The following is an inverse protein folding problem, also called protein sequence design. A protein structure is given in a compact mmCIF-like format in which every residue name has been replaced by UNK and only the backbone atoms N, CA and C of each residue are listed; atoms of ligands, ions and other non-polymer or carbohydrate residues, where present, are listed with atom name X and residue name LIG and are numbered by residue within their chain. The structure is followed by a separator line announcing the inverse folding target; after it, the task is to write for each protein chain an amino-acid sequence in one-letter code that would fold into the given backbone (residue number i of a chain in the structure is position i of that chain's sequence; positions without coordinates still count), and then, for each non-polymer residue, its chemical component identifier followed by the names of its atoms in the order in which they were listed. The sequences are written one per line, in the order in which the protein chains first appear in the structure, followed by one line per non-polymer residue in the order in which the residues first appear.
data_IF_785122478918
#
_entry.id   IF_785122478918
#
_cell.length_a   1.000
_cell.length_b   1.000
_cell.length_c   1.000
_cell.angle_alpha   90.00
_cell.angle_beta   90.00
_cell.angle_gamma   90.00
#
_symmetry.space_group_name_H-M   'P 1'
#
loop_
_entity.id
_entity.type
_entity.pdbx_description
1 polymer ?
#
# COMPACT_ATOMS: atom_id res chain seq x y z
N UNK A 1 -6.26 14.68 13.36
CA UNK A 1 -5.06 14.98 12.49
C UNK A 1 -4.76 13.35 11.83
N UNK A 2 -4.67 12.41 12.70
CA UNK A 2 -5.34 10.95 12.81
C UNK A 2 -6.26 9.97 11.76
N UNK A 3 -7.31 10.74 12.08
CA UNK A 3 -8.51 10.72 11.24
C UNK A 3 -8.33 11.11 10.13
N UNK A 4 -7.49 12.32 9.69
CA UNK A 4 -7.27 12.63 8.37
C UNK A 4 -6.30 11.72 7.12
N UNK A 5 -5.29 11.51 8.05
CA UNK A 5 -4.60 10.11 7.47
C UNK A 5 -5.23 9.09 7.49
N UNK A 6 -6.01 8.34 8.21
CA UNK A 6 -7.14 7.28 7.88
C UNK A 6 -7.63 7.33 6.70
N UNK A 7 -8.26 8.48 6.32
CA UNK A 7 -9.56 8.70 5.02
C UNK A 7 -8.14 9.03 3.80
N UNK A 8 -7.17 9.51 3.96
CA UNK A 8 -6.37 9.62 2.82
C UNK A 8 -6.06 8.16 2.34
N UNK A 9 -5.64 7.48 3.84
CA UNK A 9 -4.78 5.87 3.45
C UNK A 9 -6.27 5.61 2.46
N UNK A 10 -7.52 5.62 2.89
CA UNK A 10 -8.77 4.96 2.27
C UNK A 10 -8.67 5.19 0.87
N UNK A 11 -8.20 6.64 0.39
CA UNK A 11 -8.19 7.25 -0.91
C UNK A 11 -7.34 6.53 -1.85
N UNK A 12 -6.47 6.02 -0.93
CA UNK A 12 -4.91 5.50 -1.40
C UNK A 12 -4.93 3.99 -2.32
N UNK A 13 -5.53 3.64 -1.08
CA UNK A 13 -6.25 2.17 -0.84
C UNK A 13 -6.95 1.77 -2.05
N UNK A 14 -8.09 2.62 -2.38
CA UNK A 14 -9.21 2.41 -3.21
C UNK A 14 -8.00 2.53 -4.85
N UNK A 15 -7.25 3.33 -5.03
CA UNK A 15 -6.70 3.89 -6.08
C UNK A 15 -5.42 3.01 -6.59
N UNK A 16 -5.24 1.99 -5.33
CA UNK A 16 -4.15 1.05 -5.07
C UNK A 16 -4.93 -0.37 -6.02
N UNK A 17 -6.04 -0.44 -5.35
CA UNK A 17 -6.24 -1.86 -5.74
C UNK A 17 -7.04 -1.87 -6.87
N UNK A 18 -7.51 -0.44 -7.44
CA UNK A 18 -7.84 -0.43 -9.29
C UNK A 18 -6.26 -0.61 -10.17
N UNK A 19 -5.49 0.08 -9.51
CA UNK A 19 -4.12 -0.38 -10.41
C UNK A 19 -3.94 -1.70 -10.79
N UNK A 20 -3.98 -2.35 -8.76
CA UNK A 20 -3.28 -3.32 -8.73
C UNK A 20 -4.50 -4.53 -9.66
N UNK A 21 -5.82 -4.17 -10.05
CA UNK A 21 -6.39 -5.43 -10.77
C UNK A 21 -6.34 -4.93 -12.44
N UNK A 22 -5.57 -3.36 -12.77
CA UNK A 22 -5.02 -3.21 -14.02
C UNK A 22 -3.93 -4.22 -14.32
N UNK A 23 -2.92 -3.95 -13.11
CA UNK A 23 -1.85 -4.72 -13.51
C UNK A 23 -1.88 -6.10 -13.58
N UNK A 24 -2.68 -6.83 -12.91
CA UNK A 24 -3.34 -8.11 -13.20
C UNK A 24 -3.99 -8.77 -14.55
N UNK A 25 -4.49 -7.60 -15.38
CA UNK A 25 -5.19 -7.64 -16.58
C UNK A 25 -4.32 -7.48 -17.59
N UNK A 26 -3.30 -6.48 -17.66
CA UNK A 26 -2.07 -6.24 -17.99
C UNK A 26 -1.21 -7.27 -18.34
N UNK A 27 -0.52 -7.85 -16.78
CA UNK A 27 0.12 -8.99 -17.51
C UNK A 27 0.52 -10.34 -18.32
N UNK A 28 1.28 -10.28 -18.57
CA UNK A 28 1.65 -11.12 -20.20
C UNK A 28 1.15 -12.43 -19.80
N UNK A 29 0.80 -13.15 -18.56
CA UNK A 29 0.77 -14.89 -18.79
C UNK A 29 0.49 -15.35 -17.13
N UNK A 30 0.40 -16.51 -16.88
CA UNK A 30 -0.17 -16.59 -15.33
C UNK A 30 0.91 -16.85 -14.20
N UNK A 31 2.06 -16.75 -14.89
CA UNK A 31 3.37 -16.73 -14.22
C UNK A 31 3.46 -15.26 -13.83
N UNK A 32 3.53 -14.41 -14.36
CA UNK A 32 3.42 -13.21 -13.81
C UNK A 32 2.35 -12.24 -12.76
N UNK A 33 1.11 -12.90 -12.82
CA UNK A 33 -0.08 -12.33 -12.53
C UNK A 33 -0.16 -13.32 -11.05
N UNK A 34 0.54 -14.41 -10.93
CA UNK A 34 1.02 -15.14 -9.53
C UNK A 34 1.78 -14.31 -8.78
N UNK A 35 3.38 -14.19 -9.44
CA UNK A 35 4.03 -13.39 -8.48
C UNK A 35 3.64 -12.05 -8.44
N UNK A 36 2.76 -10.93 -9.05
CA UNK A 36 2.18 -9.98 -8.93
C UNK A 36 1.14 -10.50 -7.45
N UNK A 37 0.57 -11.09 -7.28
CA UNK A 37 -0.51 -11.54 -6.39
C UNK A 37 0.53 -11.96 -5.38
N UNK A 38 1.76 -12.54 -5.23
CA UNK A 38 2.78 -13.09 -4.34
C UNK A 38 3.41 -11.48 -3.62
N UNK A 39 3.79 -10.81 -5.07
CA UNK A 39 4.60 -9.21 -4.55
C UNK A 39 3.60 -8.64 -3.26
N UNK A 40 2.03 -8.46 -3.98
CA UNK A 40 1.35 -7.72 -3.32
C UNK A 40 0.76 -8.59 -1.67
N UNK A 41 0.48 -9.51 -1.84
CA UNK A 41 0.40 -10.36 -0.26
C UNK A 41 1.19 -9.98 0.71
N UNK A 42 2.91 -9.80 -0.14
CA UNK A 42 3.74 -9.65 0.54
C UNK A 42 4.20 -8.26 1.28
N UNK A 43 4.04 -7.68 0.60
CA UNK A 43 3.86 -5.96 0.78
C UNK A 43 2.94 -5.53 1.17
N UNK A 44 1.93 -6.27 1.69
CA UNK A 44 0.36 -5.53 2.68
C UNK A 44 1.21 -6.03 4.05
N UNK A 45 2.09 -7.61 4.28
CA UNK A 45 2.14 -8.03 5.75
C UNK A 45 3.74 -6.75 5.81
N UNK A 46 4.44 -6.81 4.87
CA UNK A 46 5.46 -5.73 5.37
C UNK A 46 4.89 -3.97 5.76
N UNK A 47 4.52 -3.74 4.74
CA UNK A 47 3.48 -2.72 5.15
C UNK A 47 2.70 -2.58 6.51
N UNK A 48 2.03 -3.79 7.08
CA UNK A 48 1.33 -3.38 8.35
C UNK A 48 2.61 -3.74 9.34
N UNK A 49 3.20 -4.37 9.10
CA UNK A 49 4.98 -4.87 10.54
C UNK A 49 5.45 -3.22 10.22
N UNK A 50 5.82 -2.79 9.58
CA UNK A 50 6.78 -1.55 9.45
C UNK A 50 6.08 -0.26 10.00
N UNK A 51 4.62 -0.34 10.03
CA UNK A 51 4.05 0.80 10.39
C UNK A 51 3.36 0.25 11.82
N UNK A 52 3.19 -0.71 12.49
CA UNK A 52 3.08 -1.34 14.05
C UNK A 52 4.01 -0.75 14.58
N UNK A 53 5.35 -0.97 13.98
CA UNK A 53 6.53 -0.75 14.75
C UNK A 53 6.91 1.00 15.19
N UNK A 54 6.75 1.79 13.98
CA UNK A 54 5.86 3.43 14.79
C UNK A 54 4.90 3.22 15.91
N UNK A 55 4.14 2.52 15.69
CA UNK A 55 2.30 2.36 16.32
C UNK A 55 2.79 2.42 17.87
N UNK A 56 3.40 1.27 17.77
CA UNK A 56 4.62 1.09 19.87
C UNK A 56 5.21 1.88 19.97
N UNK A 57 5.61 2.73 19.03
CA UNK A 57 6.80 4.18 19.85
C UNK A 57 5.48 4.84 21.17
N UNK A 58 6.75 5.62 21.35
CA UNK A 58 6.19 6.21 22.93
C UNK A 58 5.29 7.66 22.54
N UNK A 59 5.01 7.98 23.19
CA UNK A 59 3.98 8.94 23.69
C UNK A 59 2.32 8.97 22.55
N UNK A 60 1.88 10.06 22.46
CA UNK A 60 0.79 10.12 21.49
C UNK A 60 1.02 10.55 20.18
N UNK A 61 2.42 10.90 19.18
CA UNK A 61 3.09 11.10 18.28
C UNK A 61 3.35 10.44 17.68
N UNK A 62 3.51 8.90 18.24
CA UNK A 62 3.63 7.42 17.72
C UNK A 62 2.17 6.85 16.55
N UNK A 63 0.81 7.13 17.34
CA UNK A 63 -0.37 7.37 16.64
C UNK A 63 -0.15 7.99 15.09
N UNK A 64 0.62 8.93 15.05
CA UNK A 64 0.64 9.97 14.04
C UNK A 64 1.89 9.69 12.79
N UNK A 65 2.90 8.93 13.71
CA UNK A 65 3.98 8.55 12.59
C UNK A 65 3.26 7.20 12.05
N UNK A 66 2.61 6.42 12.85
CA UNK A 66 2.01 5.16 12.43
C UNK A 66 0.52 5.48 11.36
N UNK A 67 -0.03 6.03 11.44
CA UNK A 67 -0.72 6.90 10.50
C UNK A 67 -0.41 7.32 9.04
N UNK A 68 0.88 8.19 9.23
CA UNK A 68 1.61 8.44 8.03
C UNK A 68 2.52 7.25 7.29
N UNK A 69 3.11 6.44 8.05
CA UNK A 69 3.74 5.46 7.19
C UNK A 69 2.59 4.59 6.69
N UNK A 70 1.44 4.51 7.28
CA UNK A 70 0.22 3.97 6.68
C UNK A 70 -0.06 4.53 5.08
N UNK A 71 -0.20 6.15 5.27
CA UNK A 71 -0.62 6.76 4.43
C UNK A 71 0.60 6.65 2.82
N UNK A 72 1.34 7.01 3.19
CA UNK A 72 2.81 7.05 2.24
C UNK A 72 3.14 5.80 1.85
N UNK A 73 3.29 4.56 2.46
CA UNK A 73 3.42 3.48 2.03
C UNK A 73 2.30 3.10 0.75
N UNK A 74 1.15 2.88 1.55
CA UNK A 74 -0.29 2.68 0.30
C UNK A 74 -0.29 3.75 -0.92
N UNK A 75 0.10 5.37 -1.28
CA UNK A 75 0.40 5.70 -1.68
C UNK A 75 1.35 5.61 -2.71
N UNK A 76 3.00 5.01 -2.04
CA UNK A 76 3.73 4.85 -3.44
C UNK A 76 3.55 3.26 -3.64
N UNK A 77 2.73 2.54 -3.31
CA UNK A 77 2.26 1.34 -3.96
C UNK A 77 1.36 1.24 -4.97
N UNK A 78 0.72 1.97 -4.68
CA UNK A 78 -0.55 2.78 -5.58
C UNK A 78 0.17 3.29 -6.71
N UNK A 79 1.18 3.92 -7.11
CA UNK A 79 2.21 4.87 -7.97
C UNK A 79 2.66 3.79 -8.44
N UNK A 80 3.38 2.29 -8.29
CA UNK A 80 3.81 2.01 -8.64
C UNK A 80 3.25 1.02 -9.48
N UNK A 81 2.30 0.91 -8.97
CA UNK A 81 1.01 -1.02 -9.97
C UNK A 81 0.36 0.58 -10.79
N UNK A 82 0.15 1.76 -10.60
CA UNK A 82 -0.37 2.72 -11.83
C UNK A 82 1.15 2.57 -12.96
N UNK A 83 1.98 3.06 -12.78
CA UNK A 83 3.08 2.52 -13.68
C UNK A 83 3.47 1.42 -14.39
N UNK A 84 3.12 0.41 -13.76
CA UNK A 84 3.35 -0.68 -14.51
C UNK A 84 2.67 -0.95 -15.70
N UNK A 85 1.31 -0.30 -15.70
CA UNK A 85 0.46 -0.44 -16.97
C UNK A 85 0.64 0.27 -17.67
N UNK A 86 1.90 1.13 -17.96
CA UNK A 86 2.83 1.90 -19.41
C UNK A 86 4.01 0.98 -19.97
N UNK A 87 4.19 0.05 -19.42
CA UNK A 87 5.04 -0.84 -20.05
C UNK A 87 5.05 -1.35 -21.45
#
# INVERSE_FOLDING_TARGET
MVECLKAKTAQWDKRMNVAYQQALKDAAGDKQREQLRTAQRLWIQYRDANCLYYDLGEGTIARLDAGECMRSMTEARAKELENLGHQ
#
